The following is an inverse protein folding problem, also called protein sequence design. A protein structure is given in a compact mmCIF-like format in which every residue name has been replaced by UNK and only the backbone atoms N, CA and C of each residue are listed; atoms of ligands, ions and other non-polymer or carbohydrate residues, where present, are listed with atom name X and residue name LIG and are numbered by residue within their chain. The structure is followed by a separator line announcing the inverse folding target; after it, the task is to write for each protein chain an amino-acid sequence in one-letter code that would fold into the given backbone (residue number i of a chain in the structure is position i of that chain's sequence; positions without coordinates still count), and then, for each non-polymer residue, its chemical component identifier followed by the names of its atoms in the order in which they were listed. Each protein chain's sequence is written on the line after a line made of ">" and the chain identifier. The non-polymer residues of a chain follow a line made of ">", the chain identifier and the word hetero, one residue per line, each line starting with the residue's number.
data_IF_365887652511
#
_entry.id   IF_365887652511
#
_cell.length_a   1.000
_cell.length_b   1.000
_cell.length_c   1.000
_cell.angle_alpha   90.00
_cell.angle_beta   90.00
_cell.angle_gamma   90.00
#
_symmetry.space_group_name_H-M   'P 1'
#
loop_
_entity.id
_entity.type
_entity.pdbx_description
1 polymer ?
#
# COMPACT_ATOMS: atom_id res chain seq x y z
N UNK A 1 -20.14 6.54 26.46
CA UNK A 1 -21.49 7.00 25.98
C UNK A 1 -20.84 8.62 25.20
N UNK A 2 -20.87 8.16 24.17
CA UNK A 2 -20.61 8.82 22.81
C UNK A 2 -21.99 10.21 22.71
N UNK A 3 -21.10 11.38 23.07
CA UNK A 3 -22.38 12.49 22.45
C UNK A 3 -22.58 12.69 21.15
N UNK A 4 -24.10 12.59 20.87
CA UNK A 4 -24.70 12.31 19.72
C UNK A 4 -24.70 14.00 18.61
N UNK A 5 -23.98 15.10 19.29
CA UNK A 5 -24.17 15.77 18.78
C UNK A 5 -22.57 15.72 18.12
N UNK A 6 -21.98 15.46 18.11
CA UNK A 6 -20.19 15.55 17.40
C UNK A 6 -20.10 14.56 16.45
N UNK A 7 -19.66 16.31 15.21
CA UNK A 7 -19.53 15.19 13.68
C UNK A 7 -19.25 14.26 13.83
N UNK A 8 -19.32 13.47 12.77
CA UNK A 8 -18.64 12.06 11.96
C UNK A 8 -17.30 12.20 12.12
N UNK A 9 -16.60 13.18 12.06
CA UNK A 9 -15.00 13.47 11.45
C UNK A 9 -14.44 13.68 13.46
N UNK A 10 -15.29 13.88 14.35
CA UNK A 10 -14.78 14.07 15.72
C UNK A 10 -14.94 12.73 16.41
N UNK A 11 -15.50 11.94 16.40
CA UNK A 11 -15.49 10.29 16.63
C UNK A 11 -14.25 9.87 16.92
N UNK A 12 -13.62 9.58 18.09
CA UNK A 12 -12.58 9.23 18.44
C UNK A 12 -12.61 7.82 17.42
N UNK A 13 -11.44 7.21 16.95
CA UNK A 13 -11.50 6.18 16.73
C UNK A 13 -11.40 5.28 17.63
N UNK A 14 -12.27 4.30 17.31
CA UNK A 14 -12.21 2.69 17.95
C UNK A 14 -10.63 1.98 18.42
N UNK A 15 -9.97 1.88 18.04
CA UNK A 15 -8.76 0.99 17.88
C UNK A 15 -7.32 2.34 18.36
N UNK A 16 -7.28 3.36 18.20
CA UNK A 16 -6.30 4.46 18.25
C UNK A 16 -6.86 5.19 19.63
N UNK A 17 -8.21 5.85 19.48
CA UNK A 17 -8.77 6.91 20.82
C UNK A 17 -8.95 7.95 19.67
N UNK A 18 -7.41 8.16 18.96
CA UNK A 18 -7.84 9.68 18.09
C UNK A 18 -8.55 9.79 17.10
N UNK A 19 -9.36 11.17 17.03
CA UNK A 19 -10.27 11.72 15.87
C UNK A 19 -9.22 11.55 14.44
N UNK A 20 -10.18 11.01 13.72
CA UNK A 20 -9.40 11.51 11.73
C UNK A 20 -10.09 12.10 11.37
N UNK A 21 -9.44 13.52 11.11
CA UNK A 21 -10.12 14.74 10.26
C UNK A 21 -9.49 14.60 8.89
N UNK A 22 -10.96 14.38 7.78
CA UNK A 22 -11.42 14.34 6.83
C UNK A 22 -10.78 16.31 5.88
N UNK A 23 -9.65 16.44 4.81
CA UNK A 23 -9.97 17.95 3.77
C UNK A 23 -10.12 17.11 2.90
N UNK A 24 -9.77 18.58 1.70
CA UNK A 24 -10.46 18.50 0.66
C UNK A 24 -8.98 18.00 -0.14
N UNK A 25 -9.02 17.47 -1.17
CA UNK A 25 -8.10 17.05 -2.16
C UNK A 25 -6.55 17.85 -2.14
N UNK A 26 -7.25 19.22 -2.48
CA UNK A 26 -6.00 19.90 -2.86
C UNK A 26 -5.65 20.83 -1.62
N UNK A 27 -6.16 20.93 -0.52
CA UNK A 27 -5.59 21.09 0.57
C UNK A 27 -4.74 19.92 1.46
N UNK A 28 -4.66 18.77 0.94
CA UNK A 28 -4.03 17.62 0.96
C UNK A 28 -2.83 17.38 0.11
N UNK A 29 -2.86 17.63 -0.95
CA UNK A 29 -1.73 17.87 -1.54
C UNK A 29 -0.69 18.90 -2.16
N UNK A 30 -1.20 20.18 -1.65
CA UNK A 30 -0.78 21.46 -0.83
C UNK A 30 0.38 21.23 -0.04
N UNK A 31 -0.23 20.64 0.89
CA UNK A 31 0.97 20.17 1.82
C UNK A 31 1.75 19.54 1.86
N UNK A 32 3.35 19.92 2.00
CA UNK A 32 4.67 18.95 2.58
C UNK A 32 4.28 17.62 2.71
N UNK A 33 3.46 16.78 3.88
CA UNK A 33 3.43 15.62 3.77
C UNK A 33 2.17 15.15 2.88
N UNK A 34 1.94 15.69 2.18
CA UNK A 34 0.82 15.78 0.93
C UNK A 34 1.57 15.32 -0.22
N UNK A 35 3.34 15.50 -0.42
CA UNK A 35 4.01 15.24 -1.61
C UNK A 35 4.59 13.79 -0.83
N UNK A 36 5.02 13.35 -1.96
CA UNK A 36 5.91 11.71 -2.15
C UNK A 36 7.47 12.13 -1.51
N UNK A 37 7.18 11.55 -0.60
CA UNK A 37 8.53 11.75 0.58
C UNK A 37 8.98 10.01 -0.21
N UNK A 38 10.78 9.88 0.29
CA UNK A 38 11.89 9.07 -0.36
C UNK A 38 11.10 7.74 -0.13
N UNK A 39 10.44 7.30 0.75
CA UNK A 39 10.09 6.22 1.38
C UNK A 39 9.25 5.95 0.53
N UNK A 40 7.92 6.29 -0.06
CA UNK A 40 6.63 6.56 -0.95
C UNK A 40 7.20 6.14 -2.09
N UNK A 41 8.63 7.64 -2.44
CA UNK A 41 9.38 7.19 -3.84
C UNK A 41 9.90 5.88 -3.86
N UNK A 42 10.52 4.95 -2.68
CA UNK A 42 11.12 3.54 -2.67
C UNK A 42 10.26 2.86 -2.83
N UNK A 43 8.78 2.82 -2.50
CA UNK A 43 8.01 1.53 -2.67
C UNK A 43 7.62 1.56 -4.08
N UNK A 44 7.33 2.93 -4.94
CA UNK A 44 6.91 2.77 -6.03
C UNK A 44 7.87 2.13 -7.03
N UNK A 45 8.92 2.59 -6.73
CA UNK A 45 9.75 2.21 -7.80
C UNK A 45 10.54 0.83 -7.59
N UNK A 46 10.13 0.44 -6.65
CA UNK A 46 10.51 -1.22 -5.78
C UNK A 46 9.21 -1.84 -6.79
N UNK A 47 8.04 -1.23 -6.69
CA UNK A 47 6.71 -2.27 -7.28
C UNK A 47 6.41 -1.93 -8.85
N UNK A 48 7.25 -0.93 -9.35
CA UNK A 48 7.63 -0.56 -10.75
C UNK A 48 8.67 -2.30 -11.49
N UNK A 49 9.62 -1.81 -10.28
CA UNK A 49 11.22 -2.53 -10.68
C UNK A 49 10.26 -4.18 -10.41
N UNK A 50 10.29 -4.87 -9.77
CA UNK A 50 8.80 -6.05 -9.26
C UNK A 50 8.00 -6.29 -10.60
N UNK A 51 7.13 -5.52 -11.08
CA UNK A 51 6.06 -5.72 -12.21
C UNK A 51 7.03 -6.07 -13.38
N UNK A 52 7.91 -5.26 -13.77
CA UNK A 52 8.75 -5.21 -14.95
C UNK A 52 9.63 -6.73 -14.94
N UNK A 53 10.27 -6.72 -14.41
CA UNK A 53 10.80 -8.22 -13.94
C UNK A 53 10.59 -9.19 -13.62
N UNK A 54 8.73 -9.06 -13.37
CA UNK A 54 8.60 -10.42 -13.33
C UNK A 54 7.78 -10.64 -14.98
N UNK A 55 7.27 -9.60 -15.51
CA UNK A 55 7.22 -9.73 -17.26
C UNK A 55 8.14 -9.86 -18.22
N UNK A 56 9.27 -9.36 -17.28
CA UNK A 56 10.75 -10.20 -18.04
C UNK A 56 10.92 -11.59 -17.98
N UNK A 57 10.78 -12.09 -16.86
CA UNK A 57 10.95 -13.55 -16.35
C UNK A 57 10.07 -14.15 -17.46
N UNK A 58 8.51 -13.98 -17.01
CA UNK A 58 7.66 -14.66 -17.87
C UNK A 58 7.39 -14.87 -19.38
N UNK A 59 8.30 -13.53 -19.96
CA UNK A 59 8.70 -13.55 -21.45
C UNK A 59 9.79 -14.48 -21.98
N UNK A 60 10.38 -14.48 -20.75
CA UNK A 60 11.38 -15.40 -20.95
C UNK A 60 11.85 -16.53 -21.34
N UNK A 61 10.72 -16.79 -20.54
CA UNK A 61 10.55 -17.96 -20.08
C UNK A 61 9.33 -18.56 -21.06
N UNK A 62 9.54 -17.91 -22.10
CA UNK A 62 7.75 -18.46 -23.01
C UNK A 62 7.03 -18.38 -22.61
N UNK A 63 5.85 -17.91 -21.83
CA UNK A 63 4.93 -17.90 -21.06
C UNK A 63 3.96 -16.93 -21.72
N UNK A 64 3.98 -16.11 -22.92
CA UNK A 64 3.05 -15.86 -23.46
C UNK A 64 2.88 -14.24 -23.12
N UNK A 65 3.06 -13.60 -24.12
CA UNK A 65 2.14 -11.91 -23.35
C UNK A 65 1.01 -12.08 -22.59
N UNK A 66 0.11 -12.52 -22.48
CA UNK A 66 -1.15 -12.62 -22.48
C UNK A 66 -1.10 -12.91 -20.77
N UNK A 67 -0.23 -14.15 -20.16
CA UNK A 67 -0.39 -14.30 -19.19
C UNK A 67 0.54 -13.65 -18.21
N UNK A 68 2.29 -13.13 -19.24
CA UNK A 68 3.24 -12.23 -18.49
C UNK A 68 2.13 -11.13 -17.94
N UNK A 69 1.47 -10.38 -18.54
CA UNK A 69 0.59 -8.88 -18.40
C UNK A 69 -0.12 -9.81 -17.41
N UNK A 70 -0.99 -10.72 -17.40
CA UNK A 70 -2.51 -10.88 -16.45
C UNK A 70 -1.49 -11.13 -15.05
N UNK A 71 -0.19 -11.10 -14.82
CA UNK A 71 0.40 -11.70 -13.38
C UNK A 71 0.82 -10.71 -12.98
N UNK A 72 1.69 -9.77 -13.74
CA UNK A 72 2.88 -8.86 -13.54
C UNK A 72 2.32 -7.26 -13.74
N UNK A 73 1.36 -6.92 -14.57
CA UNK A 73 0.87 -5.87 -14.85
C UNK A 73 0.49 -5.02 -13.05
N UNK A 74 -0.24 -5.91 -12.71
CA UNK A 74 -0.35 -4.93 -11.38
C UNK A 74 0.47 -4.30 -10.50
N UNK A 75 1.68 -5.00 -9.96
CA UNK A 75 2.49 -3.59 -9.26
C UNK A 75 3.12 -2.61 -9.90
N UNK A 76 2.84 -3.19 -11.18
CA UNK A 76 3.53 -1.49 -11.86
C UNK A 76 2.57 -0.27 -11.62
N UNK A 77 1.46 -1.01 -12.49
CA UNK A 77 0.18 -0.13 -11.85
C UNK A 77 -0.27 0.54 -10.57
N UNK A 78 0.29 -0.18 -9.72
CA UNK A 78 0.26 0.34 -8.49
C UNK A 78 1.39 1.51 -7.77
N UNK A 79 2.61 0.99 -8.38
CA UNK A 79 3.35 1.68 -8.04
C UNK A 79 3.45 3.03 -9.01
N UNK A 80 3.20 3.22 -9.86
CA UNK A 80 2.73 4.16 -10.91
C UNK A 80 1.59 5.05 -10.54
N UNK A 81 0.54 4.21 -9.99
CA UNK A 81 -0.72 5.09 -8.95
C UNK A 81 -0.05 5.94 -7.88
N UNK A 82 0.83 5.15 -7.02
CA UNK A 82 1.72 6.23 -5.97
C UNK A 82 2.24 6.98 -6.11
N UNK A 83 2.47 7.53 -7.51
CA UNK A 83 3.77 8.41 -8.10
C UNK A 83 2.22 9.43 -8.62
N UNK A 84 1.64 9.58 -9.16
CA UNK A 84 0.09 10.12 -9.36
C UNK A 84 -0.97 10.06 -8.70
N UNK A 85 -0.70 9.56 -7.45
CA UNK A 85 -1.42 10.11 -6.01
C UNK A 85 -2.83 9.39 -5.82
N UNK A 86 -3.02 8.23 -6.71
CA UNK A 86 -4.61 8.15 -6.88
C UNK A 86 -5.19 6.77 -5.74
N UNK A 87 -6.09 7.06 -5.51
CA UNK A 87 -6.36 6.21 -3.98
C UNK A 87 -6.34 4.52 -4.71
N UNK A 88 -6.89 4.15 -5.76
CA UNK A 88 -6.67 2.77 -6.49
C UNK A 88 -5.25 2.33 -6.38
N UNK A 89 -4.84 2.45 -5.78
CA UNK A 89 -2.84 2.32 -5.83
C UNK A 89 -2.61 1.18 -4.27
N UNK A 90 -3.81 1.58 -3.22
CA UNK A 90 -3.42 0.96 -2.63
C UNK A 90 -4.38 -0.65 -2.70
N UNK A 91 -5.12 -0.72 -3.60
CA UNK A 91 -6.12 -1.50 -4.00
C UNK A 91 -5.20 -2.70 -4.92
N UNK A 92 -4.69 -1.77 -5.62
CA UNK A 92 -3.27 -2.61 -6.90
C UNK A 92 -2.71 -3.29 -6.15
N UNK A 93 -2.20 -2.60 -4.70
CA UNK A 93 -1.19 -3.04 -4.02
C UNK A 93 -1.60 -4.48 -3.67
N UNK A 94 -2.88 -4.27 -2.50
CA UNK A 94 -3.85 -5.70 -2.12
C UNK A 94 -3.62 -6.64 -3.29
N UNK A 95 -4.17 -6.11 -4.39
CA UNK A 95 -4.18 -7.32 -5.27
C UNK A 95 -2.54 -8.08 -5.96
N UNK A 96 -1.48 -6.78 -6.35
CA UNK A 96 -0.38 -7.70 -6.45
C UNK A 96 0.02 -8.25 -5.01
N UNK A 97 -0.47 -8.66 -3.70
CA UNK A 97 0.39 -9.12 -2.47
C UNK A 97 -0.36 -9.70 -2.67
N UNK A 98 -1.97 -10.16 -2.95
CA UNK A 98 -2.89 -11.88 -3.20
C UNK A 98 -2.22 -12.57 -4.34
N UNK A 99 -1.76 -11.96 -5.44
CA UNK A 99 -0.94 -12.73 -6.49
C UNK A 99 0.23 -13.41 -6.49
N UNK A 100 0.96 -12.84 -5.79
CA UNK A 100 2.58 -12.81 -5.16
C UNK A 100 2.36 -14.04 -4.13
N UNK A 101 1.69 -14.17 -3.07
CA UNK A 101 0.89 -15.08 -1.70
C UNK A 101 0.39 -16.44 -3.00
N UNK A 102 -0.28 -16.70 -3.99
CA UNK A 102 -0.73 -17.53 -4.75
C UNK A 102 0.50 -17.82 -5.63
N UNK A 103 1.44 -17.31 -6.25
CA UNK A 103 2.72 -18.02 -6.71
C UNK A 103 3.19 -18.23 -5.50
N UNK A 104 3.88 -17.85 -4.38
CA UNK A 104 4.65 -18.85 -3.36
C UNK A 104 3.71 -20.12 -3.08
N UNK A 105 2.12 -20.05 -3.05
CA UNK A 105 1.73 -21.46 -2.77
C UNK A 105 2.62 -22.47 -3.82
N UNK A 106 2.14 -21.60 -5.43
CA UNK A 106 2.36 -22.71 -6.39
C UNK A 106 3.89 -23.23 -6.26
N UNK A 107 5.12 -22.21 -5.93
CA UNK A 107 6.29 -22.19 -5.89
C UNK A 107 6.95 -23.76 -5.05
N UNK A 108 6.00 -23.79 -3.94
CA UNK A 108 6.00 -24.81 -2.83
C UNK A 108 5.67 -26.16 -3.03
N UNK A 109 5.37 -26.45 -4.62
CA UNK A 109 4.51 -27.54 -5.07
C UNK A 109 5.65 -28.37 -6.10
N UNK A 110 6.33 -27.50 -6.20
CA UNK A 110 7.44 -27.62 -7.41
C UNK A 110 9.18 -28.51 -6.67
N UNK A 111 9.09 -28.79 -5.93
CA UNK A 111 10.22 -29.35 -5.69
C UNK A 111 11.71 -28.60 -5.12
N UNK A 112 12.85 -28.80 -5.27
CA UNK A 112 14.17 -28.05 -5.13
C UNK A 112 14.64 -27.00 -6.27
N UNK A 113 13.59 -26.89 -7.71
CA UNK A 113 13.74 -25.29 -8.15
C UNK A 113 12.29 -24.72 -8.22
N UNK A 114 11.63 -25.11 -7.37
CA UNK A 114 10.45 -24.81 -7.06
C UNK A 114 10.49 -23.83 -5.62
N UNK A 115 11.54 -24.47 -4.71
CA UNK A 115 11.75 -24.13 -3.44
C UNK A 115 12.75 -22.56 -3.59
N UNK A 116 13.52 -22.66 -4.03
CA UNK A 116 14.41 -21.41 -4.41
C UNK A 116 13.78 -20.03 -5.02
N UNK A 117 12.55 -20.76 -5.75
CA UNK A 117 11.70 -19.57 -5.90
C UNK A 117 10.89 -19.32 -4.83
N UNK A 118 10.41 -19.85 -4.34
CA UNK A 118 9.21 -19.82 -3.54
C UNK A 118 10.06 -18.86 -1.96
N UNK A 119 11.73 -18.99 -1.93
CA UNK A 119 12.35 -18.13 -1.03
C UNK A 119 12.23 -17.04 -1.93
N UNK A 120 12.59 -16.63 -3.01
CA UNK A 120 11.83 -14.89 -3.44
C UNK A 120 10.78 -14.62 -3.38
N UNK A 121 9.48 -15.38 -3.91
CA UNK A 121 8.31 -15.14 -3.54
C UNK A 121 7.72 -14.95 -2.00
N UNK A 122 8.60 -15.42 -1.14
CA UNK A 122 8.45 -15.05 0.35
C UNK A 122 9.11 -13.92 1.03
N UNK A 123 9.96 -13.52 0.26
CA UNK A 123 10.42 -12.44 0.85
C UNK A 123 10.13 -11.36 0.21
N UNK A 124 9.42 -11.13 -1.11
CA UNK A 124 8.89 -10.67 -2.25
C UNK A 124 7.46 -10.51 -1.19
N UNK A 125 6.71 -11.51 -0.55
CA UNK A 125 5.68 -10.97 0.30
C UNK A 125 5.73 -10.60 1.43
N UNK A 126 6.80 -11.08 2.56
CA UNK A 126 7.14 -10.15 3.20
C UNK A 126 7.39 -7.93 3.21
N UNK A 127 8.17 -8.05 1.86
CA UNK A 127 7.99 -6.77 1.52
C UNK A 127 6.68 -6.44 1.56
N UNK A 128 6.25 -6.70 0.58
CA UNK A 128 4.11 -6.21 -0.08
C UNK A 128 3.26 -6.00 1.60
N UNK A 129 3.46 -7.38 2.86
CA UNK A 129 3.06 -6.94 3.65
C UNK A 129 3.59 -5.45 4.30
N UNK A 130 4.63 -5.51 4.62
CA UNK A 130 5.30 -4.16 5.12
C UNK A 130 4.78 -3.08 4.17
N UNK A 131 4.21 -3.01 2.92
CA UNK A 131 4.05 -2.03 2.10
C UNK A 131 2.48 -1.74 2.49
N UNK A 132 1.73 -2.28 2.79
CA UNK A 132 0.71 -2.20 2.71
C UNK A 132 0.26 -1.83 4.26
N UNK A 133 0.63 -2.58 5.59
CA UNK A 133 0.90 -1.91 6.79
C UNK A 133 0.96 -0.61 6.92
N UNK A 134 2.50 -0.08 6.07
CA UNK A 134 2.80 1.68 6.03
C UNK A 134 1.75 2.11 4.93
N UNK A 135 0.96 1.94 4.25
CA UNK A 135 0.13 2.45 3.28
C UNK A 135 -1.35 2.74 3.65
N UNK A 136 -1.41 2.01 4.85
CA UNK A 136 -2.36 1.74 5.63
C UNK A 136 -3.00 2.21 6.62
N UNK A 137 -1.39 2.26 7.31
CA UNK A 137 -1.43 3.44 9.01
C UNK A 137 -0.67 4.40 8.81
N UNK A 138 0.09 4.45 7.35
CA UNK A 138 1.03 5.53 7.63
C UNK A 138 0.21 7.38 7.39
N UNK A 139 1.09 7.78 8.25
CA UNK A 139 0.40 9.28 8.22
C UNK A 139 0.40 10.00 6.67
N UNK A 140 1.44 10.32 6.19
CA UNK A 140 1.75 10.66 4.74
C UNK A 140 0.85 9.82 3.69
N UNK A 141 0.62 8.39 3.53
CA UNK A 141 -0.42 7.78 2.99
C UNK A 141 -1.80 8.23 2.89
N UNK A 142 -2.32 8.32 4.34
CA UNK A 142 -3.77 8.61 4.66
C UNK A 142 -3.98 10.16 4.19
N UNK A 143 -2.62 10.68 4.21
CA UNK A 143 -3.07 12.14 3.61
C UNK A 143 -3.43 12.31 2.32
N UNK A 144 -2.34 11.92 1.44
CA UNK A 144 -1.98 11.74 0.35
C UNK A 144 -2.91 10.72 -0.15
N UNK A 145 -3.82 9.78 -0.20
CA UNK A 145 -4.92 9.02 -0.68
C UNK A 145 -5.94 9.03 0.06
N UNK A 146 -5.99 9.14 1.64
CA UNK A 146 -7.52 9.02 1.44
C UNK A 146 -7.76 10.05 2.46
N UNK A 147 -6.82 11.80 2.06
CA UNK A 147 -7.20 12.97 2.29
C UNK A 147 -7.72 13.22 4.10
N UNK A 148 -7.15 12.73 4.68
CA UNK A 148 -7.71 12.10 6.38
C UNK A 148 -6.01 12.30 7.29
N UNK A 149 -6.18 12.77 8.29
CA UNK A 149 -5.10 12.68 9.08
C UNK A 149 -5.24 12.65 10.56
N UNK A 150 -4.44 12.27 11.91
CA UNK A 150 -4.55 12.12 13.16
C UNK A 150 -4.57 13.58 13.62
N UNK A 151 -5.78 13.87 14.56
CA UNK A 151 -5.69 15.42 15.56
C UNK A 151 -5.27 14.32 16.93
N UNK A 152 -3.71 14.44 16.85
CA UNK A 152 -3.26 14.59 18.27
C UNK A 152 -3.56 15.17 19.45
N UNK A 153 -4.09 16.36 18.72
CA UNK A 153 -4.07 17.85 19.64
C UNK A 153 -5.29 17.51 20.87
N UNK A 154 -6.32 16.75 20.58
CA UNK A 154 -7.08 15.94 21.73
C UNK A 154 -6.68 15.41 23.40
N UNK A 155 -5.23 14.61 22.41
CA UNK A 155 -4.43 13.95 23.64
C UNK A 155 -4.02 15.38 24.98
N UNK A 156 -3.57 16.00 24.08
CA UNK A 156 -3.04 17.21 25.03
C UNK A 156 -3.83 17.69 26.24
N UNK A 157 -5.06 17.97 25.65
CA UNK A 157 -6.22 19.19 26.83
C UNK A 157 -7.07 17.64 27.69
N UNK A 158 -6.64 16.64 27.88
CA UNK A 158 -7.13 15.22 28.59
C UNK A 158 -5.72 14.96 29.82
N UNK A 159 -4.39 15.59 29.53
CA UNK A 159 -3.85 14.90 30.58
C UNK A 159 -3.39 16.27 31.35
N UNK A 160 -3.85 17.35 31.04
CA UNK A 160 -3.81 18.54 31.91
C UNK A 160 -5.06 18.85 32.91
N UNK A 161 -5.98 17.96 32.80
CA UNK A 161 -7.38 18.28 33.82
C UNK A 161 -7.29 17.12 34.72
#
# INVERSE_FOLDING_TARGET
>A
MTDPSRSRDERADKMTGIPWVYVGRAAAHAHPKGQLGPLEWAIAVFMILVGLGKIWALLADGSGVPMALGVAIWPVLAGVGLIIRIPWALVLTVISAGLTLLQLFRGLKGGIVGDMVAWIYLAEMLIFTGILFYLMDGERPNLIYRHRYRKYSVLRDGDDA
#
